data_IF_405986071857
#
_entry.id   IF_405986071857
#
_cell.length_a   1.000
_cell.length_b   1.000
_cell.length_c   1.000
_cell.angle_alpha   90.00
_cell.angle_beta   90.00
_cell.angle_gamma   90.00
#
_symmetry.space_group_name_H-M   'P 1'
#
loop_
_entity.id
_entity.type
_entity.pdbx_description
1 polymer ?
#
# COMPACT_ATOMS: atom_id res chain seq x y z
N UNK A 1 -10.44 0.06 8.53
CA UNK A 1 -9.44 -0.38 8.18
C UNK A 1 -10.02 -0.68 6.36
N UNK A 2 -8.14 0.32 6.28
CA UNK A 2 -8.85 -0.01 4.63
C UNK A 2 -7.86 -1.07 4.63
N UNK A 3 -8.01 -1.75 3.38
CA UNK A 3 -7.50 -3.08 2.75
C UNK A 3 -6.82 -3.06 1.45
N UNK A 4 -5.55 -3.48 1.01
CA UNK A 4 -4.57 -2.90 -0.13
C UNK A 4 -4.18 -4.01 -0.13
N UNK A 5 -5.11 -4.88 -1.71
CA UNK A 5 -4.51 -5.98 -2.15
C UNK A 5 -4.17 -6.23 -3.22
N UNK A 6 -3.06 -6.13 -3.14
CA UNK A 6 -1.90 -5.97 -4.73
C UNK A 6 -2.02 -7.14 -5.88
N UNK A 7 -2.89 -8.13 -5.21
CA UNK A 7 -3.09 -9.08 -6.33
C UNK A 7 -4.22 -8.35 -7.33
N UNK A 8 -4.91 -7.53 -6.86
CA UNK A 8 -5.65 -6.78 -8.35
C UNK A 8 -4.81 -5.74 -8.75
N UNK A 9 -5.08 -5.31 -9.96
CA UNK A 9 -3.92 -3.98 -10.57
C UNK A 9 -4.02 -2.69 -10.23
N UNK A 10 -5.50 -2.39 -9.40
CA UNK A 10 -6.53 -1.47 -8.72
C UNK A 10 -6.89 -1.31 -7.42
N UNK A 11 -6.41 -0.67 -6.48
CA UNK A 11 -7.46 -0.81 -4.95
C UNK A 11 -8.07 0.39 -4.97
N UNK A 12 -9.43 -0.04 -4.84
CA UNK A 12 -10.21 1.19 -4.24
C UNK A 12 -10.11 1.70 -2.57
N UNK A 13 -9.75 2.69 -2.20
CA UNK A 13 -9.69 3.81 -1.35
C UNK A 13 -10.50 4.36 -0.64
N UNK A 14 -11.06 4.33 0.24
CA UNK A 14 -12.73 5.19 0.92
C UNK A 14 -12.20 5.48 2.57
N UNK A 15 -12.34 6.86 1.85
CA UNK A 15 -12.45 8.21 3.06
C UNK A 15 -13.34 8.82 3.56
N UNK A 16 -13.35 9.67 4.82
CA UNK A 16 -14.26 10.11 4.97
C UNK A 16 -13.76 11.97 5.43
N UNK A 17 -13.24 12.06 4.08
CA UNK A 17 -12.04 13.69 3.96
C UNK A 17 -12.93 14.58 4.01
N UNK A 18 -13.59 14.82 3.20
CA UNK A 18 -13.89 16.16 3.07
C UNK A 18 -15.30 17.17 3.87
N UNK A 19 -15.51 15.88 4.82
CA UNK A 19 -16.10 17.01 5.98
C UNK A 19 -15.08 17.20 6.89
N UNK A 20 -13.94 16.74 7.24
CA UNK A 20 -12.51 16.90 7.73
C UNK A 20 -11.88 18.53 7.01
N UNK A 21 -12.00 18.36 5.70
CA UNK A 21 -11.29 19.33 4.68
C UNK A 21 -11.50 20.90 4.95
N UNK A 22 -10.38 21.63 5.23
CA UNK A 22 -10.91 22.96 5.24
C UNK A 22 -10.48 24.14 4.08
N UNK A 23 -9.32 23.10 3.05
CA UNK A 23 -9.42 23.81 1.73
C UNK A 23 -9.91 23.72 0.95
N UNK A 24 -10.34 24.92 0.08
CA UNK A 24 -11.43 24.87 -0.87
C UNK A 24 -11.04 23.60 -1.88
N UNK A 25 -9.64 23.39 -2.41
CA UNK A 25 -9.34 22.94 -3.44
C UNK A 25 -8.12 21.57 -2.89
N UNK A 26 -8.31 20.87 -2.20
CA UNK A 26 -7.81 20.03 -1.88
C UNK A 26 -7.21 19.14 -2.38
N UNK A 27 -5.47 18.61 -2.33
CA UNK A 27 -4.88 17.87 -2.60
C UNK A 27 -4.68 16.77 -1.46
N UNK A 28 -4.74 15.51 -1.32
CA UNK A 28 -4.80 14.62 -0.16
C UNK A 28 -3.71 13.90 -0.80
N UNK A 29 -2.79 13.77 1.03
CA UNK A 29 -1.35 12.74 0.57
C UNK A 29 -1.42 12.35 1.31
N UNK A 30 -1.73 10.34 1.23
CA UNK A 30 -2.20 9.24 1.81
C UNK A 30 -0.41 9.03 2.37
N UNK A 31 -0.16 9.16 3.35
CA UNK A 31 1.45 8.57 4.35
C UNK A 31 0.99 7.05 4.72
N UNK A 32 1.43 6.33 4.83
CA UNK A 32 1.44 4.56 5.26
C UNK A 32 2.74 4.51 6.26
N UNK A 33 2.71 4.03 7.31
CA UNK A 33 3.60 3.69 8.48
C UNK A 33 3.82 2.38 8.91
N UNK A 34 4.57 1.88 8.41
CA UNK A 34 4.68 0.13 8.83
C UNK A 34 4.80 -0.13 10.36
N UNK A 35 3.76 -0.85 10.93
CA UNK A 35 3.46 -0.97 12.08
C UNK A 35 4.48 -1.99 12.54
N UNK A 36 5.28 -2.45 11.75
CA UNK A 36 6.15 -3.18 12.21
C UNK A 36 8.23 -2.75 12.05
N UNK A 37 8.31 -1.44 11.39
CA UNK A 37 10.07 -1.48 11.31
C UNK A 37 10.01 0.31 10.99
N UNK A 38 8.55 1.12 10.55
CA UNK A 38 8.31 2.40 11.12
C UNK A 38 8.44 2.92 9.64
N UNK A 39 8.77 2.24 9.10
CA UNK A 39 9.13 3.12 7.28
C UNK A 39 7.86 3.68 6.89
N UNK A 40 7.78 4.49 6.70
CA UNK A 40 7.15 5.09 5.82
C UNK A 40 7.35 5.85 4.40
N UNK A 41 5.60 5.25 3.73
CA UNK A 41 5.86 5.78 2.58
C UNK A 41 4.62 6.69 2.24
N UNK A 42 4.59 7.34 1.17
CA UNK A 42 3.72 8.60 1.14
C UNK A 42 3.01 8.54 -0.50
N UNK A 43 2.19 8.87 -0.79
CA UNK A 43 1.39 8.98 -1.82
C UNK A 43 0.35 9.87 -2.23
N UNK A 44 0.51 10.64 -3.14
CA UNK A 44 -0.53 11.52 -3.64
C UNK A 44 -1.99 11.34 -3.90
N UNK A 45 -2.96 11.25 -3.66
CA UNK A 45 -4.05 10.81 -3.74
C UNK A 45 -4.59 11.12 -5.05
N UNK A 46 -4.95 10.33 -5.74
CA UNK A 46 -6.04 10.85 -7.24
C UNK A 46 -6.91 11.48 -7.49
N UNK A 47 -7.34 11.98 -8.19
CA UNK A 47 -8.92 12.86 -8.34
C UNK A 47 -9.95 11.70 -7.55
N UNK A 48 -10.75 11.91 -6.83
CA UNK A 48 -12.41 11.74 -6.24
C UNK A 48 -13.28 11.62 -7.13
N UNK A 49 -13.29 10.01 -6.73
CA UNK A 49 -14.64 9.67 -8.40
C UNK A 49 -15.70 9.19 -7.74
N UNK A 50 -16.20 9.63 -5.88
CA UNK A 50 -17.31 9.03 -5.16
C UNK A 50 -18.53 10.24 -5.80
N UNK A 51 -19.20 9.24 -6.18
CA UNK A 51 -20.37 9.98 -6.45
C UNK A 51 -21.62 10.46 -5.44
N UNK A 52 -21.01 10.50 -4.37
CA UNK A 52 -21.97 11.35 -3.20
C UNK A 52 -20.99 11.48 -2.22
N UNK A 53 -19.88 12.87 -2.45
CA UNK A 53 -19.17 13.90 -1.86
C UNK A 53 -18.87 14.01 -0.26
N UNK A 54 -20.92 13.96 -0.43
CA UNK A 54 -21.11 14.48 0.88
C UNK A 54 -20.85 13.32 1.97
N UNK A 55 -20.84 12.10 2.16
CA UNK A 55 -20.60 11.33 2.73
C UNK A 55 -19.05 10.67 2.48
N UNK A 56 -18.28 10.42 1.64
CA UNK A 56 -17.03 9.56 1.46
C UNK A 56 -16.24 10.18 0.45
N UNK A 57 -15.25 9.84 0.40
CA UNK A 57 -14.37 9.79 -0.77
C UNK A 57 -14.16 8.66 -1.39
N UNK A 58 -13.79 8.49 -2.39
CA UNK A 58 -13.43 7.12 -3.51
C UNK A 58 -12.21 7.61 -4.15
N UNK A 59 -11.20 6.81 -3.75
CA UNK A 59 -10.09 6.89 -4.79
C UNK A 59 -9.64 5.79 -5.30
N UNK A 60 -9.30 5.63 -6.64
CA UNK A 60 -9.01 4.28 -7.33
C UNK A 60 -7.48 4.38 -7.83
N UNK A 61 -6.22 3.97 -6.76
CA UNK A 61 -5.06 3.93 -6.89
C UNK A 61 -4.81 2.69 -7.46
N UNK A 62 -3.69 2.83 -8.68
CA UNK A 62 -2.81 1.70 -9.37
C UNK A 62 -1.63 0.98 -7.92
N UNK A 63 -2.21 -0.64 -8.20
CA UNK A 63 -1.30 -1.17 -7.13
C UNK A 63 0.38 -1.04 -7.75
N UNK A 64 0.57 -0.46 -8.21
CA UNK A 64 1.88 -0.86 -9.16
C UNK A 64 2.77 0.38 -8.39
N UNK A 65 1.93 1.47 -7.63
CA UNK A 65 2.48 2.36 -7.15
C UNK A 65 3.05 2.21 -5.88
N UNK A 66 2.06 1.37 -5.30
CA UNK A 66 2.51 0.59 -4.07
C UNK A 66 3.12 -1.14 -3.56
N UNK A 67 4.26 -1.13 -4.89
CA UNK A 67 4.44 -2.02 -5.07
C UNK A 67 5.61 -2.93 -3.93
N UNK A 68 6.59 -1.34 -3.25
CA UNK A 68 7.52 -1.57 -2.62
C UNK A 68 6.82 -1.52 -1.22
N UNK A 69 5.64 -1.32 -1.15
CA UNK A 69 5.38 -1.65 0.55
C UNK A 69 5.24 -3.84 0.69
N UNK A 70 5.85 -3.81 1.77
CA UNK A 70 5.86 -5.00 2.48
C UNK A 70 4.38 -5.46 2.42
N UNK A 71 3.92 -6.75 2.99
CA UNK A 71 2.69 -7.36 3.23
C UNK A 71 2.96 -7.31 4.98
N UNK A 72 1.32 -6.38 5.33
CA UNK A 72 1.31 -6.62 6.70
C UNK A 72 0.62 -5.48 6.98
N UNK A 73 0.96 -5.14 8.87
CA UNK A 73 -0.08 -4.02 8.90
C UNK A 73 0.33 -2.54 9.37
N UNK A 74 0.15 -1.40 8.65
CA UNK A 74 -0.07 0.19 8.18
C UNK A 74 -0.44 0.62 9.12
N UNK A 75 -0.10 1.91 9.89
CA UNK A 75 -0.99 3.22 10.15
C UNK A 75 -0.86 4.19 9.47
N UNK A 76 -2.70 4.67 8.97
CA UNK A 76 -2.42 5.53 7.55
C UNK A 76 -2.55 6.84 8.46
N UNK A 77 -2.10 7.97 8.02
CA UNK A 77 -2.71 9.23 8.06
C UNK A 77 -3.10 10.07 6.80
N UNK A 78 -3.81 10.62 6.55
CA UNK A 78 -4.28 11.58 5.45
C UNK A 78 -3.76 12.86 5.61
N UNK A 79 -3.10 13.86 4.81
CA UNK A 79 -2.97 15.30 5.11
C UNK A 79 -3.51 16.30 3.75
N UNK A 80 -4.18 17.12 4.12
CA UNK A 80 -4.25 17.70 3.13
C UNK A 80 -3.98 18.99 2.83
N UNK A 81 -3.21 19.55 1.67
CA UNK A 81 -2.72 20.86 0.98
C UNK A 81 -3.54 21.64 0.01
N UNK A 82 -2.99 22.46 -0.01
CA UNK A 82 -3.19 23.82 -1.45
C UNK A 82 -2.57 23.15 -2.61
N UNK A 83 -1.33 22.39 -2.05
CA UNK A 83 0.01 21.90 -3.57
C UNK A 83 0.19 20.68 -3.51
N UNK A 84 0.24 19.70 -4.26
CA UNK A 84 0.86 18.69 -4.44
C UNK A 84 2.34 18.54 -3.88
N UNK A 85 2.54 17.74 -2.31
CA UNK A 85 3.41 17.59 -1.85
C UNK A 85 3.11 16.55 -1.24
N UNK A 86 5.14 15.70 -1.26
CA UNK A 86 5.31 14.67 -0.37
C UNK A 86 6.21 14.94 0.79
N UNK A 87 6.20 15.51 1.00
CA UNK A 87 6.70 16.70 2.80
C UNK A 87 5.85 16.82 3.28
N UNK A 88 5.65 15.68 4.34
CA UNK A 88 5.10 16.07 5.50
C UNK A 88 5.05 17.10 6.58
N UNK A 89 6.30 17.58 6.91
CA UNK A 89 6.90 18.34 7.85
C UNK A 89 6.12 19.78 7.38
N UNK A 90 5.63 20.10 6.26
CA UNK A 90 5.48 21.29 5.94
C UNK A 90 3.27 21.38 6.18
N UNK A 91 3.29 20.33 6.40
CA UNK A 91 1.77 19.91 6.38
C UNK A 91 0.67 20.22 7.63
N UNK A 92 -0.29 20.51 8.20
CA UNK A 92 -0.88 20.69 9.51
C UNK A 92 -0.93 19.30 9.91
N UNK A 93 -1.83 19.02 10.63
CA UNK A 93 -2.37 17.85 11.50
C UNK A 93 -3.46 16.70 10.13
N UNK A 94 -3.13 15.97 10.22
CA UNK A 94 -3.40 14.93 9.23
C UNK A 94 -5.46 14.97 9.40
N UNK A 95 -5.60 14.92 8.55
CA UNK A 95 -7.76 15.01 8.89
C UNK A 95 -8.21 13.83 9.02
N UNK A 96 -7.49 12.45 8.67
CA UNK A 96 -7.89 11.03 9.14
C UNK A 96 -6.95 10.16 8.95
N UNK A 97 -6.92 10.02 10.79
CA UNK A 97 -5.87 8.41 10.48
C UNK A 97 -6.44 7.34 10.98
N UNK A 98 -6.10 5.73 10.70
CA UNK A 98 -6.20 4.67 11.02
C UNK A 98 -5.51 3.61 10.99
N UNK A 99 -5.80 2.10 10.36
CA UNK A 99 -5.52 1.26 10.21
C UNK A 99 -5.62 0.89 8.64
N UNK A 100 -4.22 0.15 8.31
CA UNK A 100 -4.51 -0.28 6.88
C UNK A 100 -3.61 -1.69 6.73
N UNK A 101 -4.28 -2.86 6.40
CA UNK A 101 -3.52 -3.97 5.91
C UNK A 101 -3.45 -4.25 4.28
N UNK A 102 -1.76 -4.60 4.06
CA UNK A 102 -1.31 -4.98 2.83
C UNK A 102 -1.16 -6.26 3.07
N UNK A 103 -1.71 -6.76 1.74
CA UNK A 103 -1.92 -7.91 1.18
C UNK A 103 -1.02 -8.40 -0.47
N UNK A 104 -0.62 -9.13 -0.72
CA UNK A 104 0.23 -9.55 -1.73
C UNK A 104 -0.36 -10.76 -2.59
N UNK A 105 -0.61 -11.00 -3.91
CA UNK A 105 -0.60 -12.35 -3.86
C UNK A 105 0.24 -13.36 -3.92
N UNK A 106 -0.70 -14.39 -3.31
CA UNK A 106 0.61 -15.58 -3.33
C UNK A 106 1.48 -15.94 -4.07
N UNK A 107 3.05 -15.69 -3.59
CA UNK A 107 3.80 -16.25 -4.63
C UNK A 107 3.26 -17.94 -4.90
N UNK A 108 3.45 -18.33 -5.90
CA UNK A 108 2.87 -19.93 -6.65
C UNK A 108 4.49 -20.37 -6.62
N UNK A 109 4.63 -20.70 -5.21
CA UNK A 109 6.35 -21.37 -5.49
C UNK A 109 6.05 -22.51 -6.46
N UNK A 110 6.45 -23.11 -7.46
CA UNK A 110 5.92 -24.39 -7.99
C UNK A 110 7.39 -25.26 -7.20
N UNK A 111 6.48 -26.36 -6.98
CA UNK A 111 7.59 -27.49 -6.51
C UNK A 111 8.91 -27.72 -7.24
N UNK A 112 9.86 -28.03 -7.32
CA UNK A 112 11.08 -28.69 -7.67
C UNK A 112 10.56 -29.93 -7.90
N UNK A 113 10.22 -30.46 -8.95
CA UNK A 113 9.77 -31.97 -9.39
C UNK A 113 10.95 -32.62 -9.56
N UNK A 114 11.45 -33.34 -8.70
CA UNK A 114 12.71 -34.29 -8.63
C UNK A 114 12.27 -35.22 -9.54
N UNK A 115 12.54 -35.77 -10.85
CA UNK A 115 12.62 -36.74 -11.82
C UNK A 115 14.05 -37.46 -11.71
N UNK A 116 14.05 -38.28 -11.00
CA UNK A 116 15.32 -38.94 -10.57
C UNK A 116 15.61 -40.15 -11.83
N UNK A 117 16.29 -39.81 -12.73
CA UNK A 117 16.70 -40.84 -14.03
C UNK A 117 17.85 -42.24 -13.30
N UNK A 118 18.26 -41.79 -12.31
CA UNK A 118 19.60 -42.86 -11.73
C UNK A 118 19.56 -42.94 -10.38
N UNK A 119 19.54 -44.59 -10.13
CA UNK A 119 19.05 -45.27 -8.69
C UNK A 119 20.62 -45.45 -7.87
N UNK A 120 21.05 -44.00 -7.71
CA UNK A 120 22.13 -44.02 -6.44
C UNK A 120 21.78 -43.57 -5.34
N UNK A 121 21.87 -43.57 -4.30
CA UNK A 121 21.60 -43.84 -2.62
C UNK A 121 22.41 -42.26 -2.30
N UNK A 122 23.11 -41.52 -3.10
CA UNK A 122 24.34 -40.61 -2.29
C UNK A 122 24.14 -39.41 -3.25
N UNK A 123 24.18 -38.22 -2.83
CA UNK A 123 24.08 -36.98 -2.82
C UNK A 123 25.04 -36.15 -2.44
N UNK A 124 25.64 -35.36 -3.11
CA UNK A 124 26.81 -34.19 -1.73
C UNK A 124 26.48 -33.08 -3.06
N UNK A 125 25.76 -32.13 -2.06
CA UNK A 125 25.80 -31.06 -2.59
C UNK A 125 27.59 -30.01 -2.29
N UNK A 126 27.45 -29.07 -2.99
CA UNK A 126 28.25 -28.54 -3.09
C UNK A 126 27.63 -26.64 -3.60
N UNK A 127 27.25 -25.93 -1.91
CA UNK A 127 27.25 -24.73 -1.77
C UNK A 127 27.93 -23.54 -2.79
N UNK A 128 27.57 -23.23 -3.74
CA UNK A 128 28.27 -22.31 -4.05
C UNK A 128 27.77 -20.81 -3.11
N UNK A 129 28.59 -20.26 -2.36
CA UNK A 129 28.60 -19.04 -1.93
C UNK A 129 29.84 -18.00 -2.69
N UNK A 130 29.46 -17.13 -3.56
CA UNK A 130 29.86 -16.10 -4.26
C UNK A 130 29.79 -15.19 -3.26
#
# INVERSE_FOLDING_TARGET
>A
MLLINRSNPKTDLIFTLTELTTIVTPVYLLVLTSDFNRTKSRFILPLNISSNLNRYDHFKVDTSTLNDLDTGLYTYAVYQSSISTTDESVLGNPVETGKAKIIAPAVLVQPIIYESEDTSDFYTYKSIND
#
